data_IF_597360850947
#
_entry.id   IF_597360850947
#
_cell.length_a   1.000
_cell.length_b   1.000
_cell.length_c   1.000
_cell.angle_alpha   90.00
_cell.angle_beta   90.00
_cell.angle_gamma   90.00
#
_symmetry.space_group_name_H-M   'P 1'
#
loop_
_entity.id
_entity.type
_entity.pdbx_description
1 polymer ?
#
# COMPACT_ATOMS: atom_id res chain seq x y z
N UNK A 1 4.82 -9.06 7.52
CA UNK A 1 5.36 -10.13 6.96
C UNK A 1 6.47 -10.82 7.82
N UNK A 2 7.67 -9.97 8.15
CA UNK A 2 8.61 -10.45 9.21
C UNK A 2 8.56 -11.11 10.66
N UNK A 3 7.32 -10.28 11.06
CA UNK A 3 6.45 -10.61 12.31
C UNK A 3 5.76 -12.61 12.61
N UNK A 4 5.12 -12.81 11.22
CA UNK A 4 4.53 -14.22 10.95
C UNK A 4 5.64 -15.16 10.33
N UNK A 5 6.20 -14.80 9.47
CA UNK A 5 7.57 -15.81 9.13
C UNK A 5 7.74 -15.79 7.68
N UNK A 6 6.29 -16.03 7.09
CA UNK A 6 6.27 -16.07 5.65
C UNK A 6 5.09 -14.88 4.79
N UNK A 7 4.90 -15.02 3.27
CA UNK A 7 4.17 -14.32 2.34
C UNK A 7 2.57 -14.71 3.15
N UNK A 8 2.37 -16.41 3.15
CA UNK A 8 1.42 -17.04 3.22
C UNK A 8 0.93 -16.71 4.50
N UNK A 9 1.51 -16.73 5.70
CA UNK A 9 1.09 -16.59 7.02
C UNK A 9 0.34 -14.77 7.23
N UNK A 10 1.04 -14.20 6.61
CA UNK A 10 0.72 -12.82 6.38
C UNK A 10 -0.98 -12.59 5.98
N UNK A 11 -1.01 -13.12 4.61
CA UNK A 11 -2.24 -13.27 4.03
C UNK A 11 -3.14 -13.86 4.81
N UNK A 12 -3.13 -15.06 5.45
CA UNK A 12 -3.62 -15.58 6.36
C UNK A 12 -4.33 -14.72 7.67
N UNK A 13 -3.08 -13.95 8.14
CA UNK A 13 -3.38 -13.17 9.21
C UNK A 13 -4.48 -11.85 8.85
N UNK A 14 -4.25 -11.56 7.62
CA UNK A 14 -5.21 -10.32 6.73
C UNK A 14 -6.65 -10.88 6.85
N UNK A 15 -6.56 -12.00 6.26
CA UNK A 15 -8.09 -12.39 6.27
C UNK A 15 -8.95 -13.06 7.50
N UNK A 16 -8.32 -13.39 7.75
CA UNK A 16 -8.89 -13.77 9.38
C UNK A 16 -9.27 -12.90 10.16
N UNK A 17 -8.41 -11.03 10.09
CA UNK A 17 -8.92 -9.84 10.49
C UNK A 17 -9.78 -9.58 9.96
N UNK A 18 -9.96 -9.78 8.44
CA UNK A 18 -11.14 -9.10 7.76
C UNK A 18 -12.17 -10.06 8.19
N UNK A 19 -12.29 -11.03 7.97
CA UNK A 19 -13.60 -11.61 8.25
C UNK A 19 -14.10 -11.60 9.36
N UNK A 20 -13.32 -11.19 10.68
CA UNK A 20 -13.64 -10.55 12.07
C UNK A 20 -14.13 -9.20 11.57
N UNK A 21 -14.02 -8.78 10.70
CA UNK A 21 -14.66 -7.02 10.55
C UNK A 21 -13.52 -6.25 10.51
N UNK A 22 -12.63 -6.25 11.23
CA UNK A 22 -11.71 -5.79 11.38
C UNK A 22 -11.01 -5.00 11.05
N UNK A 23 -10.15 -3.84 10.75
CA UNK A 23 -9.43 -3.00 9.61
C UNK A 23 -7.68 -3.37 10.13
N UNK A 24 -6.85 -3.70 8.66
CA UNK A 24 -5.77 -4.17 9.41
C UNK A 24 -5.09 -2.77 8.30
N UNK A 25 -3.68 -2.39 9.18
CA UNK A 25 -2.51 -1.65 8.76
C UNK A 25 -1.14 -2.55 8.29
N UNK A 26 -1.39 -2.27 7.05
CA UNK A 26 0.37 -3.14 6.46
C UNK A 26 1.13 -1.94 6.72
N UNK A 27 1.90 -2.62 7.79
CA UNK A 27 3.74 -1.72 8.06
C UNK A 27 4.95 -2.14 7.85
N UNK A 28 5.74 -1.24 7.50
CA UNK A 28 7.12 -1.39 7.91
C UNK A 28 7.73 -1.12 9.07
N UNK A 29 9.13 -1.75 9.05
CA UNK A 29 9.80 -2.16 10.44
C UNK A 29 10.56 -0.77 10.88
N UNK A 30 11.28 -0.51 11.47
CA UNK A 30 12.11 0.73 12.00
C UNK A 30 13.55 0.60 11.60
N UNK A 31 14.08 -0.77 11.04
CA UNK A 31 15.16 -1.07 10.21
C UNK A 31 14.52 -1.41 9.22
N UNK A 32 14.73 -0.80 8.19
CA UNK A 32 14.39 -1.09 6.72
C UNK A 32 15.41 -0.89 5.47
N UNK A 33 15.38 -1.63 3.89
CA UNK A 33 16.28 -1.22 3.16
C UNK A 33 15.32 -0.51 2.14
N UNK A 34 16.16 -0.41 1.15
CA UNK A 34 15.20 0.07 -0.21
C UNK A 34 13.68 -1.01 -1.06
N UNK A 35 13.98 -2.24 -0.22
CA UNK A 35 13.00 -3.52 -0.54
C UNK A 35 11.42 -2.50 -0.66
N UNK A 36 10.63 -2.53 -1.85
CA UNK A 36 9.34 -2.24 -2.31
C UNK A 36 7.97 -3.44 -2.21
N UNK A 37 8.81 -4.58 -1.65
CA UNK A 37 7.47 -5.63 -1.62
C UNK A 37 6.50 -5.01 -0.82
N UNK A 38 6.22 -4.48 0.16
CA UNK A 38 5.62 -4.10 1.15
C UNK A 38 4.46 -3.31 0.46
N UNK A 39 4.87 -2.26 -0.90
CA UNK A 39 3.87 -1.40 -1.38
C UNK A 39 3.09 -1.92 -2.49
N UNK A 40 3.61 -3.25 -2.79
CA UNK A 40 2.78 -4.11 -3.57
C UNK A 40 1.80 -4.94 -3.05
N UNK A 41 2.28 -5.64 -1.74
CA UNK A 41 1.30 -6.45 -1.04
C UNK A 41 0.49 -5.89 -0.20
N UNK A 42 0.45 -4.29 0.26
CA UNK A 42 -0.52 -3.28 0.76
C UNK A 42 -1.58 -3.41 -0.36
N UNK A 43 -1.05 -3.04 -1.31
CA UNK A 43 -1.89 -2.52 -2.40
C UNK A 43 -2.75 -4.15 -3.24
N UNK A 44 -2.02 -4.91 -3.10
CA UNK A 44 -2.91 -6.36 -3.32
C UNK A 44 -3.76 -7.10 -2.96
N UNK A 45 -3.43 -6.70 -1.28
CA UNK A 45 -4.38 -7.17 -0.34
C UNK A 45 -5.86 -6.21 -0.26
N UNK A 46 -5.55 -4.86 -0.38
CA UNK A 46 -6.88 -4.00 -0.31
C UNK A 46 -6.41 -3.75 0.53
N UNK A 47 -5.55 -3.32 1.75
CA UNK A 47 -5.39 -3.60 2.93
C UNK A 47 -6.15 -1.94 3.76
N UNK A 48 -6.71 -1.38 2.53
CA UNK A 48 -6.53 0.38 2.91
C UNK A 48 -5.62 1.14 3.40
N UNK A 49 -4.32 0.72 4.46
CA UNK A 49 -3.83 1.20 4.89
C UNK A 49 -2.43 0.91 5.14
N UNK A 50 -1.38 1.95 4.71
CA UNK A 50 -0.36 1.79 4.22
C UNK A 50 1.04 2.29 5.42
N UNK A 51 1.21 2.21 6.53
CA UNK A 51 2.71 2.69 7.40
C UNK A 51 3.93 2.16 6.53
N UNK A 52 4.60 3.30 6.54
CA UNK A 52 5.28 3.08 5.51
C UNK A 52 6.92 4.08 6.59
N UNK A 53 6.33 5.05 7.34
CA UNK A 53 7.60 5.79 8.01
C UNK A 53 7.20 7.57 7.33
N UNK A 54 7.79 8.45 7.77
CA UNK A 54 7.64 9.71 6.91
C UNK A 54 8.34 9.77 5.61
N UNK A 55 8.03 11.34 5.00
CA UNK A 55 8.81 11.22 3.78
C UNK A 55 10.36 11.69 4.10
N UNK A 56 10.85 11.15 4.32
CA UNK A 56 12.19 11.27 4.96
C UNK A 56 13.23 9.82 4.51
N UNK A 57 14.48 9.88 4.54
CA UNK A 57 15.63 8.73 4.26
C UNK A 57 14.85 8.12 2.67
N UNK A 58 15.64 7.45 2.56
CA UNK A 58 15.57 6.74 1.00
C UNK A 58 14.94 5.64 1.32
N UNK A 59 15.14 4.64 1.92
CA UNK A 59 14.63 3.65 2.32
C UNK A 59 12.78 3.69 2.77
N UNK A 60 12.48 4.61 2.72
CA UNK A 60 10.81 5.15 3.04
C UNK A 60 10.35 5.62 1.83
N UNK A 61 11.02 6.36 1.19
CA UNK A 61 10.72 7.11 0.11
C UNK A 61 10.58 6.01 -1.19
N UNK A 62 11.31 4.94 -1.33
CA UNK A 62 11.67 4.10 -2.15
C UNK A 62 10.00 3.72 -2.21
N UNK A 63 9.46 3.44 -1.12
CA UNK A 63 7.89 2.24 -1.05
C UNK A 63 6.64 3.54 -1.24
N UNK A 64 6.95 4.77 -0.37
CA UNK A 64 6.17 5.88 -1.05
C UNK A 64 6.38 6.24 -2.99
N UNK A 65 7.02 6.43 -3.54
CA UNK A 65 7.50 6.05 -4.79
C UNK A 65 7.16 5.40 -5.29
N UNK A 66 7.53 3.77 -5.10
CA UNK A 66 6.73 2.21 -5.55
C UNK A 66 5.04 2.97 -5.85
N UNK A 67 4.39 3.15 -4.49
CA UNK A 67 2.81 3.76 -4.32
C UNK A 67 2.72 4.38 -5.55
N UNK A 68 3.40 5.85 -5.70
CA UNK A 68 2.79 6.25 -6.88
C UNK A 68 2.89 5.55 -8.25
N UNK A 69 4.25 4.91 -8.96
CA UNK A 69 4.18 4.03 -9.97
C UNK A 69 3.08 3.30 -9.56
N UNK A 70 2.58 2.33 -8.80
CA UNK A 70 2.01 1.34 -8.96
C UNK A 70 0.10 2.63 -9.06
N UNK A 71 0.14 3.51 -8.50
CA UNK A 71 -0.86 4.02 -9.16
C UNK A 71 -0.92 4.20 -10.22
N UNK A 72 0.18 4.74 -11.05
CA UNK A 72 0.19 5.26 -12.80
C UNK A 72 -0.35 4.11 -13.55
N UNK A 73 0.18 2.84 -13.40
CA UNK A 73 0.20 1.73 -13.83
C UNK A 73 -1.83 1.44 -13.73
N UNK A 74 -2.36 1.15 -12.68
CA UNK A 74 -3.75 0.99 -12.18
C UNK A 74 -4.61 2.12 -13.08
N UNK A 75 -4.46 3.44 -13.14
CA UNK A 75 -4.83 4.27 -13.82
C UNK A 75 -5.78 5.03 -12.18
N UNK A 76 -6.53 6.22 -12.99
CA UNK A 76 -7.64 6.98 -11.99
C UNK A 76 -8.47 6.10 -11.72
N UNK A 77 -9.15 4.99 -12.15
CA UNK A 77 -10.34 4.40 -11.15
C UNK A 77 -9.76 3.79 -10.33
N UNK A 78 -8.27 3.25 -9.42
CA UNK A 78 -7.88 2.28 -8.81
C UNK A 78 -7.89 3.48 -7.45
N UNK A 79 -8.35 2.59 -6.32
CA UNK A 79 -8.68 3.02 -5.37
C UNK A 79 -7.10 3.11 -4.25
N UNK A 80 -6.87 4.17 -3.53
CA UNK A 80 -6.39 4.25 -1.90
C UNK A 80 -7.09 4.67 -0.89
N UNK A 81 -7.27 4.03 -0.04
CA UNK A 81 -7.43 4.32 1.31
C UNK A 81 -9.06 4.13 1.00
N UNK A 82 -9.77 3.87 0.45
CA UNK A 82 -11.23 4.21 -0.10
C UNK A 82 -12.16 4.76 -0.50
N UNK A 83 -11.67 5.64 -1.02
CA UNK A 83 -11.90 7.16 -2.56
C UNK A 83 -11.27 6.63 -3.85
N UNK A 84 -11.84 6.67 -4.64
CA UNK A 84 -11.34 6.06 -5.82
C UNK A 84 -10.23 7.54 -6.14
N UNK A 85 -9.17 7.64 -6.90
CA UNK A 85 -8.44 8.27 -7.39
C UNK A 85 -9.27 9.66 -7.99
N UNK A 86 -9.57 8.85 -9.31
CA UNK A 86 -10.68 10.30 -10.18
C UNK A 86 -11.26 11.37 -9.72
N UNK A 87 -11.50 11.22 -8.01
CA UNK A 87 -11.69 12.39 -7.55
C UNK A 87 -11.30 13.15 -7.09
N UNK A 88 -9.71 12.96 -7.13
CA UNK A 88 -8.53 13.77 -6.36
C UNK A 88 -8.20 14.76 -7.85
N UNK A 89 -7.39 16.22 -7.30
CA UNK A 89 -6.60 16.42 -8.54
C UNK A 89 -5.82 15.55 -8.95
N UNK A 90 -5.02 14.60 -9.07
CA UNK A 90 -4.28 13.77 -9.43
C UNK A 90 -5.21 13.18 -10.60
N UNK A 91 -6.95 12.21 -10.37
CA UNK A 91 -7.56 11.83 -11.13
C UNK A 91 -8.23 12.49 -12.35
N UNK A 92 -8.33 14.07 -11.89
CA UNK A 92 -8.77 14.44 -12.71
C UNK A 92 -7.85 15.84 -14.12
N UNK A 93 -6.79 15.41 -13.61
CA UNK A 93 -5.00 15.98 -14.56
C UNK A 93 -4.52 14.60 -15.52
N UNK A 94 -5.23 12.59 -15.04
CA UNK A 94 -5.27 12.16 -15.55
C UNK A 94 -6.26 11.54 -16.91
N UNK A 95 -7.05 12.37 -16.48
CA UNK A 95 -8.23 11.93 -17.35
C UNK A 95 -8.46 13.12 -18.65
N UNK A 96 -7.61 14.42 -18.77
CA UNK A 96 -7.52 15.13 -19.71
C UNK A 96 -7.39 15.15 -21.05
N UNK A 97 -6.63 13.65 -21.13
CA UNK A 97 -6.37 13.49 -22.43
C UNK A 97 -6.75 12.25 -23.03
#
# INVERSE_FOLDING_TARGET
LNQAGTVSEGIATFRAARDAGWGAVVSARSGETEDVSISHLATGLGCGQLKVGSFQRSERMAKWNECLRIAEVLGPEAFAAGAPLRRTWWGRKAGAG
#
